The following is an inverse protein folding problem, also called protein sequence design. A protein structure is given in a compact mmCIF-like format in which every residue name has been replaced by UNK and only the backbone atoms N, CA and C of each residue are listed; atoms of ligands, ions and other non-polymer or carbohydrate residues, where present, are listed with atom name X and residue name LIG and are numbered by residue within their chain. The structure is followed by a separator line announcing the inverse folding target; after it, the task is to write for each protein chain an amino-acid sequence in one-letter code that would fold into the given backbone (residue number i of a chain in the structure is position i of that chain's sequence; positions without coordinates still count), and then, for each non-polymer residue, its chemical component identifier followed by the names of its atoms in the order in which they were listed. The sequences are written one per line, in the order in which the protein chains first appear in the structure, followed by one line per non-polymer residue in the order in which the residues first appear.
data_IF_160998414395
#
_entry.id   IF_160998414395
#
_cell.length_a   1.000
_cell.length_b   1.000
_cell.length_c   1.000
_cell.angle_alpha   90.00
_cell.angle_beta   90.00
_cell.angle_gamma   90.00
#
_symmetry.space_group_name_H-M   'P 1'
#
loop_
_entity.id
_entity.type
_entity.pdbx_description
1 polymer ?
#
# COMPACT_ATOMS: atom_id res chain seq x y z
N UNK A 1 9.43 -37.66 57.69
CA UNK A 1 9.72 -38.18 56.78
C UNK A 1 10.50 -37.22 55.74
N UNK A 2 11.31 -37.89 55.10
CA UNK A 2 12.55 -39.03 54.80
C UNK A 2 13.76 -38.90 54.02
N UNK A 3 14.80 -38.95 54.32
CA UNK A 3 16.21 -38.82 53.76
C UNK A 3 16.86 -37.70 53.10
N UNK A 4 18.06 -37.77 53.31
CA UNK A 4 19.06 -36.55 52.98
C UNK A 4 20.07 -37.42 51.91
N UNK A 5 19.91 -35.93 50.91
CA UNK A 5 21.13 -35.69 50.79
C UNK A 5 22.53 -36.73 49.70
N UNK A 6 23.24 -36.27 48.56
CA UNK A 6 24.60 -35.88 48.25
C UNK A 6 25.25 -37.03 47.30
N UNK A 7 25.24 -35.68 46.22
CA UNK A 7 26.86 -36.20 44.99
C UNK A 7 27.26 -36.63 44.24
N UNK A 8 27.34 -36.10 43.09
CA UNK A 8 28.17 -36.58 41.85
C UNK A 8 29.77 -37.41 41.98
N UNK A 9 30.05 -37.48 41.11
CA UNK A 9 30.30 -37.87 39.82
C UNK A 9 31.34 -39.01 39.46
N UNK A 10 31.84 -40.35 38.84
CA UNK A 10 31.59 -39.85 37.13
C UNK A 10 31.75 -41.23 36.24
N UNK A 11 31.67 -41.21 35.27
CA UNK A 11 32.80 -42.06 34.37
C UNK A 11 32.10 -41.49 32.27
N UNK A 12 33.02 -41.92 32.14
CA UNK A 12 33.52 -41.63 30.92
C UNK A 12 32.77 -42.77 30.09
N UNK A 13 32.12 -42.29 28.55
CA UNK A 13 32.96 -43.28 27.48
C UNK A 13 33.21 -42.83 26.41
N UNK A 14 34.47 -43.20 25.69
CA UNK A 14 34.91 -42.57 24.80
C UNK A 14 34.15 -42.60 22.97
N UNK A 15 34.58 -42.69 22.05
CA UNK A 15 34.48 -42.87 20.89
C UNK A 15 33.21 -42.76 20.24
N UNK A 16 33.12 -41.84 18.88
CA UNK A 16 31.91 -42.24 17.92
C UNK A 16 31.50 -41.04 17.14
N UNK A 17 32.94 -40.74 16.44
CA UNK A 17 32.80 -39.53 15.39
C UNK A 17 31.90 -39.80 14.41
N UNK A 18 30.75 -39.60 13.95
CA UNK A 18 29.75 -39.36 13.18
C UNK A 18 28.90 -37.69 12.90
N UNK A 19 29.69 -37.30 12.24
CA UNK A 19 29.12 -35.84 12.03
C UNK A 19 28.41 -36.44 10.80
N UNK A 20 27.12 -36.36 11.06
CA UNK A 20 26.16 -36.38 9.82
C UNK A 20 25.45 -34.84 9.47
N UNK A 21 26.42 -33.94 9.05
CA UNK A 21 25.93 -32.82 8.48
C UNK A 21 24.22 -33.71 7.00
N UNK A 22 23.12 -32.63 7.85
CA UNK A 22 22.37 -33.06 7.08
C UNK A 22 22.31 -32.29 5.31
N UNK A 23 21.91 -33.52 4.27
CA UNK A 23 22.43 -32.90 2.76
C UNK A 23 21.33 -31.74 2.15
N UNK A 24 22.49 -30.71 2.40
CA UNK A 24 22.22 -29.14 1.82
C UNK A 24 21.02 -29.31 0.90
N UNK A 25 19.41 -29.60 1.38
CA UNK A 25 18.50 -29.39 0.04
C UNK A 25 18.67 -28.19 -0.54
N UNK A 26 19.54 -28.42 -1.69
CA UNK A 26 19.42 -27.36 -2.69
C UNK A 26 18.09 -27.34 -3.50
N UNK A 27 17.16 -26.77 -2.39
CA UNK A 27 15.91 -25.91 -3.20
C UNK A 27 16.12 -24.74 -4.15
N UNK A 28 16.15 -25.30 -5.49
CA UNK A 28 16.37 -24.82 -6.61
C UNK A 28 15.36 -23.62 -6.28
N UNK A 29 15.44 -22.20 -6.17
CA UNK A 29 14.44 -21.51 -6.06
C UNK A 29 13.69 -21.21 -7.64
N UNK A 30 13.12 -21.74 -7.68
CA UNK A 30 12.25 -21.75 -8.88
C UNK A 30 11.66 -20.19 -8.37
N UNK A 31 12.25 -19.08 -9.22
CA UNK A 31 11.73 -17.89 -9.37
C UNK A 31 10.65 -17.96 -10.57
N UNK A 32 9.87 -18.38 -9.33
CA UNK A 32 8.03 -18.16 -10.18
C UNK A 32 8.53 -16.39 -10.18
N UNK A 33 8.30 -16.00 -11.58
CA UNK A 33 8.31 -14.67 -11.71
C UNK A 33 6.62 -14.35 -11.54
N UNK A 34 6.57 -14.16 -10.51
CA UNK A 34 5.00 -13.56 -10.17
C UNK A 34 5.36 -12.20 -10.97
N UNK A 35 4.18 -12.05 -11.66
CA UNK A 35 3.74 -10.79 -11.83
C UNK A 35 3.37 -9.88 -10.61
N UNK A 36 4.44 -9.30 -10.15
CA UNK A 36 4.09 -8.73 -9.02
C UNK A 36 4.34 -7.27 -9.44
N UNK A 37 3.46 -6.64 -10.02
CA UNK A 37 2.59 -5.11 -10.00
C UNK A 37 3.00 -4.73 -8.81
N UNK A 38 4.00 -4.36 -8.76
CA UNK A 38 4.16 -3.52 -6.99
C UNK A 38 3.30 -2.27 -7.10
N UNK A 39 2.32 -2.90 -6.25
CA UNK A 39 1.18 -2.08 -6.03
C UNK A 39 1.79 -0.63 -4.63
N UNK A 40 3.17 -1.22 -4.06
CA UNK A 40 3.06 -0.32 -3.55
C UNK A 40 4.41 0.85 -4.19
N UNK A 41 4.29 2.16 -3.40
CA UNK A 41 5.00 2.89 -4.12
C UNK A 41 4.64 4.29 -3.21
N UNK A 42 5.84 5.53 -4.09
CA UNK A 42 5.28 7.36 -3.03
C UNK A 42 4.57 8.03 -4.12
N UNK A 43 4.76 7.79 -5.56
CA UNK A 43 3.88 8.81 -5.56
C UNK A 43 2.64 7.78 -7.20
N UNK A 44 1.25 8.23 -6.64
CA UNK A 44 0.26 7.94 -7.85
C UNK A 44 -0.42 8.74 -8.08
N UNK A 45 -1.24 8.68 -9.18
CA UNK A 45 -2.30 9.41 -10.06
C UNK A 45 -3.32 8.76 -10.44
N UNK A 46 -4.40 9.33 -10.29
CA UNK A 46 -6.02 8.97 -10.66
C UNK A 46 -6.35 10.08 -11.29
N UNK A 47 -7.79 10.01 -11.64
CA UNK A 47 -8.92 10.70 -12.37
C UNK A 47 -10.19 10.10 -12.48
N UNK A 48 -11.35 10.91 -11.93
CA UNK A 48 -12.79 10.48 -11.87
C UNK A 48 -13.81 10.90 -12.72
N UNK A 49 -14.25 10.08 -13.40
CA UNK A 49 -15.49 10.27 -14.19
C UNK A 49 -16.84 10.69 -13.12
N UNK A 50 -17.51 12.17 -14.34
CA UNK A 50 -18.78 11.99 -12.94
C UNK A 50 -20.10 10.99 -14.05
N UNK A 51 -20.81 10.79 -13.19
CA UNK A 51 -21.98 9.59 -13.17
C UNK A 51 -23.16 11.15 -13.50
N UNK A 52 -24.20 10.60 -14.88
CA UNK A 52 -25.02 11.67 -15.60
C UNK A 52 -26.21 11.65 -14.44
N UNK A 53 -26.37 12.85 -13.98
CA UNK A 53 -27.38 13.38 -13.26
C UNK A 53 -27.47 13.28 -11.64
N UNK A 54 -26.19 12.19 -11.19
CA UNK A 54 -26.06 12.29 -9.52
C UNK A 54 -24.75 13.44 -9.33
N UNK A 55 -24.42 14.30 -8.05
CA UNK A 55 -22.99 14.36 -7.67
C UNK A 55 -22.81 13.32 -7.17
N UNK A 56 -21.71 12.61 -7.61
CA UNK A 56 -20.40 11.69 -6.97
C UNK A 56 -19.37 11.88 -5.69
N UNK A 57 -19.22 11.55 -5.10
CA UNK A 57 -18.17 11.76 -3.84
C UNK A 57 -17.15 10.37 -3.93
N UNK A 58 -15.97 11.28 -4.44
CA UNK A 58 -14.84 11.02 -4.82
C UNK A 58 -13.72 10.83 -3.11
N UNK A 59 -12.86 10.01 -3.52
CA UNK A 59 -12.18 9.27 -2.27
C UNK A 59 -11.02 8.35 -2.93
N UNK A 60 -9.85 9.18 -2.33
CA UNK A 60 -8.55 7.91 -2.33
C UNK A 60 -8.35 7.55 -0.86
N UNK A 61 -8.27 6.12 -0.66
CA UNK A 61 -7.82 5.25 0.44
C UNK A 61 -6.55 5.11 0.55
N UNK A 62 -6.23 5.60 1.55
CA UNK A 62 -4.71 5.14 1.69
C UNK A 62 -4.05 4.40 2.85
N UNK A 63 -3.39 3.38 2.50
CA UNK A 63 -2.58 2.48 2.97
C UNK A 63 -1.05 2.27 3.98
N UNK A 64 -1.05 2.51 4.83
CA UNK A 64 0.18 2.75 5.52
C UNK A 64 1.47 1.51 5.83
N UNK A 65 2.28 1.28 5.29
CA UNK A 65 2.93 0.42 5.73
C UNK A 65 4.74 0.26 7.04
N UNK A 66 4.67 1.93 7.04
CA UNK A 66 5.26 2.11 8.25
C UNK A 66 4.88 3.46 9.00
N UNK A 67 5.21 3.45 10.48
CA UNK A 67 4.96 4.49 11.18
C UNK A 67 5.55 5.64 10.64
N UNK A 68 4.37 6.98 10.81
CA UNK A 68 4.35 8.26 10.84
C UNK A 68 5.03 8.35 8.86
N UNK A 69 3.99 7.73 8.34
CA UNK A 69 3.83 8.20 6.78
C UNK A 69 3.42 9.52 6.17
N UNK A 70 4.04 10.50 6.06
CA UNK A 70 3.67 11.58 5.32
C UNK A 70 3.31 11.93 4.10
N UNK A 71 1.67 11.82 3.90
CA UNK A 71 1.23 11.90 2.62
C UNK A 71 0.20 13.03 1.85
N UNK A 72 0.92 13.48 1.03
CA UNK A 72 -0.07 14.55 0.53
C UNK A 72 -0.70 14.26 -0.97
N UNK A 73 -2.40 14.63 -0.59
CA UNK A 73 -3.08 14.44 -1.85
C UNK A 73 -3.55 15.83 -2.38
N UNK A 74 -2.93 16.01 -3.87
CA UNK A 74 -3.57 17.41 -4.20
C UNK A 74 -4.06 16.99 -5.70
N UNK A 75 -4.66 18.08 -6.33
CA UNK A 75 -5.53 18.22 -7.76
C UNK A 75 -4.61 19.02 -8.46
N UNK A 76 -4.39 18.62 -9.52
CA UNK A 76 -3.16 19.81 -10.59
C UNK A 76 -4.68 20.36 -11.47
N UNK A 77 -4.22 21.75 -11.65
CA UNK A 77 -5.61 22.07 -12.35
C UNK A 77 -6.45 22.46 -11.67
N UNK A 78 -7.02 22.21 -10.74
CA UNK A 78 -7.77 22.40 -9.61
C UNK A 78 -8.48 23.88 -10.27
N UNK A 79 -9.70 24.05 -11.02
CA UNK A 79 -10.98 25.74 -11.52
C UNK A 79 -11.48 25.89 -10.17
N UNK A 80 -12.40 24.77 -9.75
CA UNK A 80 -13.42 25.29 -9.20
C UNK A 80 -13.43 26.18 -8.09
N UNK A 81 -12.67 26.44 -7.34
CA UNK A 81 -12.41 27.53 -6.20
C UNK A 81 -11.20 27.89 -6.39
N UNK A 82 -10.90 29.44 -6.08
CA UNK A 82 -9.84 29.97 -6.76
C UNK A 82 -8.67 29.73 -6.07
N UNK A 83 -9.10 28.21 -5.05
CA UNK A 83 -7.66 27.60 -4.09
C UNK A 83 -7.15 26.59 -5.00
N UNK A 84 -5.67 26.28 -5.16
CA UNK A 84 -5.47 25.00 -4.99
C UNK A 84 -5.94 23.99 -3.83
N UNK A 85 -6.73 22.80 -4.36
CA UNK A 85 -6.63 21.53 -3.46
C UNK A 85 -6.15 20.84 -3.17
N UNK A 86 -5.25 20.68 -1.59
CA UNK A 86 -4.13 19.93 -1.36
C UNK A 86 -4.57 19.50 0.47
N UNK A 87 -4.12 18.60 0.59
CA UNK A 87 -4.77 18.18 1.96
C UNK A 87 -3.38 16.89 2.37
N UNK A 88 -2.62 17.34 3.45
CA UNK A 88 -1.89 16.75 3.86
C UNK A 88 -1.75 16.29 5.39
N UNK A 89 -2.04 14.54 5.32
CA UNK A 89 -2.33 13.24 6.22
C UNK A 89 -1.10 12.69 6.87
N UNK A 90 -1.14 12.10 8.02
CA UNK A 90 -0.25 11.06 8.91
C UNK A 90 -0.88 9.91 8.68
N UNK A 91 -0.10 8.90 7.83
CA UNK A 91 -0.79 7.70 7.98
C UNK A 91 0.31 6.39 8.57
N UNK A 92 -0.55 5.81 9.75
CA UNK A 92 1.11 5.07 10.47
C UNK A 92 0.65 3.70 9.84
N UNK A 93 1.50 2.76 10.24
CA UNK A 93 1.39 1.69 9.95
C UNK A 93 0.14 0.61 9.97
N UNK A 94 -0.24 -0.22 9.48
CA UNK A 94 -1.56 -0.99 9.19
C UNK A 94 -2.78 0.24 9.48
N UNK A 95 -2.70 1.33 9.33
CA UNK A 95 -3.92 2.30 8.96
C UNK A 95 -4.02 2.36 7.54
N UNK A 96 -5.60 2.86 7.45
CA UNK A 96 -5.92 2.88 6.31
C UNK A 96 -7.13 3.98 6.10
N UNK A 97 -6.36 5.35 5.69
CA UNK A 97 -6.94 6.47 6.12
C UNK A 97 -8.00 6.94 3.99
N UNK A 98 -9.14 7.57 4.89
CA UNK A 98 -9.80 7.85 3.78
C UNK A 98 -9.51 9.37 3.28
N UNK A 99 -9.22 10.21 2.36
CA UNK A 99 -9.48 11.32 2.03
C UNK A 99 -10.40 11.70 0.74
N UNK A 100 -11.14 12.67 1.47
CA UNK A 100 -12.79 12.94 0.51
C UNK A 100 -11.69 14.38 -0.35
N UNK A 101 -12.29 13.91 -1.87
CA UNK A 101 -12.00 15.02 -2.91
C UNK A 101 -13.29 15.94 -3.18
N UNK A 102 -12.81 17.27 -3.66
CA UNK A 102 -14.11 18.26 -4.02
C UNK A 102 -14.92 17.33 -4.89
N UNK A 103 -16.48 17.62 -4.88
CA UNK A 103 -17.15 16.49 -5.77
C UNK A 103 -17.06 17.67 -7.60
N UNK A 104 -16.77 18.83 -7.60
CA UNK A 104 -16.30 19.20 -8.79
C UNK A 104 -14.81 18.87 -9.40
N UNK A 105 -14.75 17.48 -8.94
CA UNK A 105 -13.35 16.94 -9.28
C UNK A 105 -13.56 16.15 -10.61
N UNK A 106 -15.07 15.63 -10.42
CA UNK A 106 -15.74 14.56 -11.79
C UNK A 106 -15.49 15.10 -13.20
N UNK A 107 -15.06 14.72 -14.25
CA UNK A 107 -15.73 14.65 -15.53
C UNK A 107 -16.84 14.97 -15.75
N UNK A 108 -17.21 15.71 -16.30
CA UNK A 108 -18.47 16.12 -17.08
C UNK A 108 -18.85 16.05 -18.76
N UNK A 109 -19.52 15.21 -19.09
CA UNK A 109 -19.33 15.34 -20.69
C UNK A 109 -18.18 15.04 -21.61
N UNK A 110 -18.27 15.51 -22.55
CA UNK A 110 -17.12 15.37 -23.55
C UNK A 110 -15.90 16.15 -23.56
N UNK A 111 -15.94 17.24 -22.61
CA UNK A 111 -14.88 18.18 -22.62
C UNK A 111 -13.65 17.72 -22.14
N UNK A 112 -12.32 18.15 -23.09
CA UNK A 112 -11.13 18.09 -22.12
C UNK A 112 -11.36 18.38 -20.87
N UNK A 113 -11.30 17.41 -19.84
CA UNK A 113 -10.80 17.74 -18.56
C UNK A 113 -9.34 17.40 -18.11
N UNK A 114 -8.74 17.97 -17.20
CA UNK A 114 -7.36 18.22 -16.86
C UNK A 114 -6.88 18.15 -15.25
N UNK A 115 -8.35 17.85 -14.38
CA UNK A 115 -7.87 17.19 -13.19
C UNK A 115 -7.31 16.16 -12.71
N UNK A 116 -6.12 16.27 -12.02
CA UNK A 116 -5.56 14.51 -11.99
C UNK A 116 -5.34 14.95 -10.20
N UNK A 117 -6.09 14.19 -9.88
CA UNK A 117 -5.18 14.00 -8.40
C UNK A 117 -4.08 12.52 -8.23
N UNK A 118 -3.32 13.53 -7.31
CA UNK A 118 -1.76 13.90 -7.42
C UNK A 118 -1.75 12.75 -5.59
N UNK A 119 -1.10 12.06 -5.44
CA UNK A 119 -1.04 11.31 -4.20
C UNK A 119 0.60 11.24 -3.90
N UNK A 120 1.67 11.79 -3.39
CA UNK A 120 2.51 11.72 -2.97
C UNK A 120 3.01 11.28 -1.39
N UNK A 121 3.48 10.45 -1.08
CA UNK A 121 4.60 10.20 -0.26
C UNK A 121 5.76 9.88 0.07
N UNK A 122 6.26 10.01 1.78
CA UNK A 122 7.77 9.94 1.84
C UNK A 122 8.18 8.61 1.73
N UNK A 123 7.20 7.34 2.53
CA UNK A 123 7.38 6.53 2.17
C UNK A 123 6.37 5.38 1.53
N UNK A 124 6.88 4.08 1.44
CA UNK A 124 5.83 3.75 0.25
C UNK A 124 4.24 3.02 1.04
N UNK A 125 3.25 3.08 0.57
CA UNK A 125 1.73 3.01 0.39
C UNK A 125 1.19 2.55 -0.70
N UNK A 126 0.33 1.69 -0.01
CA UNK A 126 -0.61 1.37 -1.32
C UNK A 126 -1.97 2.67 -1.32
N UNK A 127 -2.03 2.77 -2.64
CA UNK A 127 -4.00 3.64 -2.96
C UNK A 127 -4.66 3.38 -3.96
N UNK A 128 -5.70 2.87 -2.71
CA UNK A 128 -7.21 2.61 -3.74
C UNK A 128 -8.19 3.75 -4.26
N UNK A 129 -8.32 4.01 -5.21
CA UNK A 129 -9.71 5.02 -5.45
C UNK A 129 -10.93 4.32 -5.48
N UNK A 130 -11.67 5.73 -4.89
CA UNK A 130 -12.61 4.94 -4.37
C UNK A 130 -13.95 6.43 -5.12
N UNK A 131 -15.06 5.64 -6.11
CA UNK A 131 -16.07 6.34 -6.71
C UNK A 131 -17.38 6.10 -5.66
N UNK A 132 -18.03 6.76 -5.07
CA UNK A 132 -19.05 6.27 -4.37
C UNK A 132 -20.43 7.05 -5.07
N UNK A 133 -20.63 6.08 -6.40
CA UNK A 133 -21.96 6.45 -6.87
C UNK A 133 -23.64 6.31 -5.99
N UNK A 134 -24.26 6.88 -6.51
CA UNK A 134 -25.62 6.88 -5.57
C UNK A 134 -26.49 5.22 -5.47
N UNK A 135 -25.90 4.51 -6.64
CA UNK A 135 -26.31 2.74 -6.43
C UNK A 135 -25.21 2.01 -6.20
N UNK A 136 -23.91 2.31 -6.08
CA UNK A 136 -22.79 1.24 -6.05
C UNK A 136 -21.80 2.12 -6.17
N UNK A 137 -20.52 2.10 -5.39
CA UNK A 137 -19.27 2.61 -5.25
C UNK A 137 -18.84 1.65 -5.74
N UNK A 138 -17.47 2.11 -6.86
CA UNK A 138 -16.32 1.55 -7.46
C UNK A 138 -15.43 1.48 -7.02
N UNK A 139 -14.47 0.78 -6.46
CA UNK A 139 -12.98 0.91 -6.37
C UNK A 139 -11.74 0.66 -7.00
N UNK A 140 -11.17 1.13 -7.06
CA UNK A 140 -10.09 0.79 -8.60
C UNK A 140 -8.64 0.90 -7.57
N UNK A 141 -7.48 -0.34 -7.63
CA UNK A 141 -6.30 -0.31 -7.13
C UNK A 141 -5.24 0.43 -7.97
N UNK A 142 -4.61 1.36 -7.68
CA UNK A 142 -3.86 2.33 -8.10
C UNK A 142 -2.33 1.79 -8.17
N UNK A 143 -1.50 1.80 -9.44
CA UNK A 143 -0.02 1.26 -9.42
C UNK A 143 0.38 2.72 -8.99
N UNK A 144 1.41 2.46 -8.83
CA UNK A 144 2.66 3.46 -8.53
C UNK A 144 3.01 4.49 -9.72
N UNK A 145 3.47 5.64 -9.63
CA UNK A 145 3.81 5.94 -11.11
C UNK A 145 5.05 5.28 -11.73
N UNK A 146 5.63 4.79 -10.66
CA UNK A 146 7.56 4.01 -11.34
C UNK A 146 7.14 2.83 -11.93
N UNK A 147 5.87 2.28 -12.16
CA UNK A 147 4.84 1.11 -12.88
C UNK A 147 4.74 1.67 -13.73
N UNK A 148 4.19 2.89 -14.44
CA UNK A 148 3.63 3.09 -15.69
C UNK A 148 4.71 3.29 -16.73
N UNK A 149 4.69 2.66 -18.03
CA UNK A 149 5.60 2.19 -19.30
C UNK A 149 5.99 3.94 -19.12
N UNK A 150 7.43 3.64 -19.95
CA UNK A 150 7.43 5.49 -20.71
C UNK A 150 7.06 4.97 -22.08
N UNK A 151 7.03 5.92 -22.59
CA UNK A 151 6.86 6.59 -24.02
C UNK A 151 8.16 6.90 -24.78
#
# INVERSE_FOLDING_TARGET
MGHRAFAFPPMFFLLGLFWFLPPASTQSTNKIGTCQTETLGREFITSYMEDCGNSSQFEVQITGYFAFTSVSVSVSNYTGNRTRFEKKIMVNQGEMVPVRLPESLGIKGTTKFSNVVLVKADKDISVVSVSNKHVSPETTVLYPVSSLGNE
#
